data_IF_260914897146
#
_entry.id   IF_260914897146
#
_cell.length_a   1.000
_cell.length_b   1.000
_cell.length_c   1.000
_cell.angle_alpha   90.00
_cell.angle_beta   90.00
_cell.angle_gamma   90.00
#
_symmetry.space_group_name_H-M   'P 1'
#
loop_
_entity.id
_entity.type
_entity.pdbx_description
1 polymer ?
#
# COMPACT_ATOMS: atom_id res chain seq x y z
N UNK A 1 30.06 -20.84 5.75
CA UNK A 1 29.75 -19.48 6.73
C UNK A 1 29.96 -17.94 5.86
N UNK A 2 31.18 -18.47 4.88
CA UNK A 2 31.63 -17.36 3.69
C UNK A 2 30.52 -17.08 2.87
N UNK A 3 30.47 -18.13 2.20
CA UNK A 3 29.15 -17.89 0.79
C UNK A 3 28.06 -17.09 1.20
N UNK A 4 27.20 -17.16 2.36
CA UNK A 4 25.92 -16.73 2.45
C UNK A 4 26.56 -14.83 2.92
N UNK A 5 27.65 -14.75 2.96
CA UNK A 5 27.95 -13.19 3.56
C UNK A 5 28.13 -12.24 2.16
N UNK A 6 29.06 -13.10 1.43
CA UNK A 6 29.00 -12.15 -0.38
C UNK A 6 28.00 -12.31 -0.43
N UNK A 7 27.01 -13.49 -0.71
CA UNK A 7 25.59 -13.33 -1.46
C UNK A 7 24.62 -11.89 -0.58
N UNK A 8 24.60 -11.20 0.65
CA UNK A 8 24.19 -10.71 1.26
C UNK A 8 24.45 -8.81 0.87
N UNK A 9 25.89 -8.93 0.66
CA UNK A 9 26.66 -8.16 0.05
C UNK A 9 26.24 -7.56 -1.62
N UNK A 10 26.83 -8.92 -2.17
CA UNK A 10 25.97 -9.07 -3.81
C UNK A 10 24.40 -7.84 -3.85
N UNK A 11 23.25 -8.82 -2.65
CA UNK A 11 21.94 -7.97 -2.94
C UNK A 11 22.11 -6.77 -2.90
N UNK A 12 22.94 -5.74 -1.25
CA UNK A 12 22.85 -4.79 -1.26
C UNK A 12 23.95 -3.87 -2.37
N UNK A 13 24.78 -4.62 -3.03
CA UNK A 13 25.34 -4.19 -4.14
C UNK A 13 24.36 -3.59 -5.55
N UNK A 14 23.79 -4.74 -5.77
CA UNK A 14 22.52 -4.73 -6.49
C UNK A 14 21.23 -3.61 -6.67
N UNK A 15 21.16 -3.23 -5.07
CA UNK A 15 19.99 -2.49 -4.85
C UNK A 15 20.66 -1.01 -5.18
N UNK A 16 21.59 -0.95 -4.59
CA UNK A 16 22.18 0.21 -4.86
C UNK A 16 22.52 0.62 -6.22
N UNK A 17 22.99 -0.58 -7.15
CA UNK A 17 22.84 -0.04 -8.24
C UNK A 17 21.36 0.33 -8.69
N UNK A 18 20.28 0.11 -8.68
CA UNK A 18 19.24 0.02 -9.21
C UNK A 18 18.71 1.66 -8.44
N UNK A 19 19.06 2.09 -7.35
CA UNK A 19 18.35 2.96 -6.26
C UNK A 19 19.17 4.43 -7.46
N UNK A 20 20.46 3.72 -8.05
CA UNK A 20 21.23 5.40 -8.83
C UNK A 20 20.48 5.02 -9.87
N UNK A 21 19.89 3.68 -10.38
CA UNK A 21 19.26 4.07 -11.61
C UNK A 21 17.67 4.11 -11.69
N UNK A 22 17.11 4.89 -10.91
CA UNK A 22 15.85 4.89 -10.66
C UNK A 22 14.69 4.23 -10.35
N UNK A 23 15.47 2.97 -9.61
CA UNK A 23 15.10 1.59 -9.01
C UNK A 23 14.57 0.87 -10.22
N UNK A 24 15.44 1.00 -11.19
CA UNK A 24 14.97 0.01 -12.66
C UNK A 24 16.12 -0.63 -13.16
N UNK A 25 15.46 -1.91 -12.93
CA UNK A 25 16.53 -3.17 -14.05
C UNK A 25 15.82 -3.94 -14.44
N UNK A 26 16.96 -5.02 -15.32
CA UNK A 26 16.46 -5.76 -15.98
C UNK A 26 16.81 -7.20 -15.87
N UNK A 27 15.76 -8.15 -16.00
CA UNK A 27 16.05 -9.71 -15.72
C UNK A 27 17.35 -10.15 -15.88
N UNK A 28 18.11 -9.84 -17.59
CA UNK A 28 19.29 -10.08 -17.74
C UNK A 28 20.39 -9.83 -17.43
N UNK A 29 20.20 -8.33 -16.21
CA UNK A 29 21.24 -7.58 -15.83
C UNK A 29 21.33 -8.33 -14.41
N UNK A 30 20.03 -8.91 -13.79
CA UNK A 30 19.84 -9.53 -12.33
C UNK A 30 20.81 -10.85 -12.50
N UNK A 31 20.33 -12.02 -13.79
CA UNK A 31 20.68 -12.99 -14.02
C UNK A 31 22.59 -12.64 -14.26
N UNK A 32 22.81 -11.75 -14.86
CA UNK A 32 24.40 -11.88 -14.81
C UNK A 32 24.99 -11.61 -14.33
N UNK A 33 24.44 -10.80 -12.93
CA UNK A 33 25.13 -10.34 -11.57
C UNK A 33 25.48 -11.36 -10.75
N UNK A 34 24.32 -12.60 -10.38
CA UNK A 34 24.40 -13.54 -9.83
C UNK A 34 24.52 -14.72 -10.70
N UNK A 35 25.05 -14.68 -12.02
CA UNK A 35 25.85 -15.77 -12.89
C UNK A 35 26.57 -16.56 -12.19
N UNK A 36 27.36 -15.72 -11.09
CA UNK A 36 28.66 -16.75 -11.14
C UNK A 36 28.87 -16.91 -9.28
N UNK A 37 27.39 -16.99 -9.10
CA UNK A 37 26.81 -17.54 -7.89
C UNK A 37 26.10 -19.19 -8.12
N UNK A 38 25.67 -19.79 -9.30
CA UNK A 38 24.98 -20.82 -9.40
C UNK A 38 23.79 -20.90 -9.07
N UNK A 39 23.13 -19.98 -9.14
CA UNK A 39 21.67 -20.03 -8.04
C UNK A 39 20.61 -21.07 -8.99
N UNK A 40 19.80 -21.71 -8.01
CA UNK A 40 18.89 -22.38 -8.84
C UNK A 40 17.56 -21.39 -9.55
N UNK A 41 16.91 -21.64 -10.09
CA UNK A 41 15.81 -20.93 -10.41
C UNK A 41 14.75 -20.53 -9.01
N UNK A 42 14.47 -21.38 -9.01
CA UNK A 42 13.85 -21.01 -7.25
C UNK A 42 14.76 -19.68 -6.50
N UNK A 43 15.99 -20.35 -6.34
CA UNK A 43 16.74 -19.41 -5.63
C UNK A 43 17.23 -17.52 -6.28
N UNK A 44 16.64 -18.01 -7.66
CA UNK A 44 16.73 -16.35 -8.47
C UNK A 44 15.39 -15.57 -8.37
N UNK A 45 14.34 -16.63 -8.24
CA UNK A 45 12.46 -16.43 -7.89
C UNK A 45 12.79 -15.67 -6.75
N UNK A 46 13.39 -15.85 -5.60
CA UNK A 46 13.85 -14.92 -4.47
C UNK A 46 14.69 -14.14 -4.47
N UNK A 47 15.35 -13.93 -5.22
CA UNK A 47 16.25 -12.57 -5.48
C UNK A 47 15.13 -11.43 -6.33
N UNK A 48 14.54 -11.88 -7.15
CA UNK A 48 13.56 -10.70 -7.98
C UNK A 48 12.72 -10.61 -6.90
N UNK A 49 11.64 -11.58 -6.02
CA UNK A 49 10.80 -11.47 -4.89
C UNK A 49 11.67 -10.48 -4.03
N UNK A 50 12.72 -10.38 -3.62
CA UNK A 50 13.12 -9.91 -2.98
C UNK A 50 13.17 -8.02 -3.81
N UNK A 51 13.90 -7.52 -4.85
CA UNK A 51 14.13 -6.81 -5.60
C UNK A 51 12.79 -5.99 -5.20
N UNK A 52 11.80 -6.44 -5.74
CA UNK A 52 9.85 -6.29 -5.82
C UNK A 52 9.51 -5.56 -4.74
N UNK A 53 10.28 -6.68 -3.62
CA UNK A 53 10.00 -5.96 -2.25
C UNK A 53 10.54 -4.75 -1.94
N UNK A 54 11.25 -4.63 -2.42
CA UNK A 54 12.22 -3.23 -2.24
C UNK A 54 11.98 -2.21 -3.30
N UNK A 55 11.02 -2.00 -4.02
CA UNK A 55 10.30 -1.09 -4.91
C UNK A 55 11.74 -1.05 -6.22
N UNK A 56 12.41 -2.18 -6.53
CA UNK A 56 12.58 -2.23 -7.52
C UNK A 56 11.83 -2.94 -9.19
N UNK A 57 11.89 -2.15 -9.74
CA UNK A 57 11.22 -2.72 -11.05
C UNK A 57 12.25 -3.58 -11.83
N UNK A 58 11.92 -4.80 -12.25
CA UNK A 58 12.57 -6.01 -12.90
C UNK A 58 12.22 -6.18 -14.18
N UNK A 59 12.49 -5.79 -15.10
CA UNK A 59 11.57 -5.45 -16.60
C UNK A 59 12.32 -7.11 -17.38
N UNK A 60 11.10 -7.36 -17.66
CA UNK A 60 11.10 -8.76 -18.07
C UNK A 60 10.71 -9.68 -17.38
N UNK A 61 10.58 -9.74 -16.04
CA UNK A 61 10.40 -10.78 -15.11
C UNK A 61 8.95 -10.35 -14.62
N UNK A 62 8.21 -12.12 -14.96
CA UNK A 62 7.26 -12.26 -14.46
C UNK A 62 6.92 -13.54 -13.51
N UNK A 63 6.26 -13.05 -12.44
CA UNK A 63 6.46 -14.45 -11.37
C UNK A 63 5.63 -15.54 -11.73
N UNK A 64 6.02 -16.42 -11.78
CA UNK A 64 5.62 -17.86 -11.99
C UNK A 64 5.21 -19.07 -11.08
N UNK A 65 4.20 -18.05 -10.17
CA UNK A 65 3.48 -18.62 -9.23
C UNK A 65 3.67 -18.26 -8.12
N UNK A 66 2.51 -17.92 -7.10
CA UNK A 66 2.41 -17.40 -5.97
C UNK A 66 2.21 -15.68 -5.94
N UNK A 67 0.87 -15.64 -5.32
CA UNK A 67 -0.36 -13.96 -5.96
C UNK A 67 0.79 -13.28 -5.00
N UNK A 68 1.56 -12.51 -6.23
CA UNK A 68 2.32 -11.20 -5.28
C UNK A 68 1.80 -9.90 -6.62
N UNK A 69 0.87 -8.84 -6.45
CA UNK A 69 0.64 -7.97 -7.06
C UNK A 69 2.14 -6.92 -7.60
N UNK A 70 2.29 -7.37 -9.22
CA UNK A 70 3.12 -5.98 -9.73
C UNK A 70 3.17 -5.47 -9.46
N UNK A 71 4.02 -4.16 -8.95
CA UNK A 71 4.19 -3.00 -9.11
C UNK A 71 4.73 -2.77 -10.93
N UNK A 72 3.96 -2.94 -11.68
CA UNK A 72 3.92 -2.95 -13.06
C UNK A 72 3.69 -1.43 -12.78
N UNK A 73 4.57 -0.21 -13.08
CA UNK A 73 3.85 0.88 -14.00
C UNK A 73 3.65 0.05 -15.86
N UNK A 74 2.85 -0.33 -15.67
CA UNK A 74 1.87 -1.17 -16.63
C UNK A 74 0.60 -0.79 -16.33
N UNK A 75 0.12 0.51 -17.11
CA UNK A 75 -1.76 0.74 -16.85
C UNK A 75 -2.72 -0.95 -17.25
N UNK A 76 -2.49 -1.74 -16.24
CA UNK A 76 -3.48 -2.69 -16.49
C UNK A 76 -4.74 -1.83 -16.73
N UNK A 77 -5.67 -2.08 -17.96
CA UNK A 77 -6.88 -1.56 -17.72
C UNK A 77 -7.78 -1.04 -16.64
N UNK A 78 -7.82 -0.41 -16.25
CA UNK A 78 -8.42 0.29 -15.18
C UNK A 78 -9.67 -0.84 -15.03
N UNK A 79 -9.76 -2.31 -14.36
CA UNK A 79 -10.92 -2.79 -14.37
C UNK A 79 -11.98 -2.37 -13.05
N UNK A 80 -12.41 -1.76 -13.52
CA UNK A 80 -13.99 -1.23 -12.39
C UNK A 80 -14.64 -2.49 -12.68
N UNK A 81 -15.14 -2.93 -11.10
CA UNK A 81 -16.12 -3.57 -10.73
C UNK A 81 -17.32 -2.95 -11.54
N UNK A 82 -18.14 -4.39 -11.71
CA UNK A 82 -19.34 -4.05 -12.26
C UNK A 82 -20.16 -3.04 -11.68
N UNK A 83 -19.98 -2.77 -10.57
CA UNK A 83 -21.09 -1.73 -9.69
C UNK A 83 -20.10 -0.35 -9.48
N UNK A 84 -18.92 -0.22 -10.17
CA UNK A 84 -18.79 0.68 -10.64
C UNK A 84 -18.67 0.85 -12.20
N UNK A 85 -19.18 0.43 -12.93
CA UNK A 85 -19.23 0.49 -13.90
C UNK A 85 -21.08 0.70 -14.39
N UNK A 86 -22.01 0.57 -13.38
CA UNK A 86 -22.94 0.79 -13.08
C UNK A 86 -23.42 2.30 -12.57
N UNK A 87 -22.33 2.99 -11.76
CA UNK A 87 -22.25 3.63 -10.87
C UNK A 87 -21.88 4.87 -12.30
N UNK A 88 -20.65 4.71 -12.91
CA UNK A 88 -20.31 4.88 -14.16
C UNK A 88 -21.17 5.68 -15.36
N UNK A 89 -21.80 4.66 -15.69
CA UNK A 89 -22.57 4.48 -16.53
C UNK A 89 -24.00 5.47 -16.42
N UNK A 90 -24.44 5.40 -15.22
CA UNK A 90 -25.76 6.37 -14.34
C UNK A 90 -25.02 7.77 -14.06
N UNK A 91 -23.94 8.09 -14.12
CA UNK A 91 -23.34 9.34 -13.58
C UNK A 91 -23.05 10.42 -15.07
N UNK A 92 -22.59 9.35 -16.28
CA UNK A 92 -22.39 9.48 -17.30
C UNK A 92 -23.79 10.14 -17.89
N UNK A 93 -25.23 8.99 -17.70
CA UNK A 93 -26.26 9.51 -18.50
C UNK A 93 -26.59 10.92 -17.70
N UNK A 94 -26.74 11.25 -16.06
CA UNK A 94 -27.12 12.22 -15.43
C UNK A 94 -26.01 13.66 -15.90
N UNK A 95 -24.86 13.32 -16.54
CA UNK A 95 -23.90 14.13 -17.04
C UNK A 95 -25.05 14.66 -18.19
N UNK A 96 -25.16 13.63 -19.31
CA UNK A 96 -26.14 14.15 -20.06
C UNK A 96 -27.00 14.88 -20.41
N UNK A 97 -27.65 14.75 -19.57
CA UNK A 97 -28.79 15.33 -18.67
C UNK A 97 -28.85 16.66 -18.49
N UNK A 98 -27.55 17.51 -18.00
CA UNK A 98 -27.76 18.99 -17.74
C UNK A 98 -27.86 19.98 -18.83
N UNK A 99 -28.58 20.63 -18.22
CA UNK A 99 -29.52 21.49 -19.27
C UNK A 99 -28.03 22.77 -19.90
N UNK A 100 -28.32 22.69 -21.37
CA UNK A 100 -27.47 24.04 -21.70
C UNK A 100 -27.38 25.50 -21.10
N UNK A 101 -26.50 25.81 -20.53
CA UNK A 101 -25.58 26.93 -20.21
C UNK A 101 -25.43 27.21 -18.09
N UNK A 102 -25.74 25.22 -17.78
CA UNK A 102 -25.65 25.21 -16.73
C UNK A 102 -24.10 25.27 -16.44
N UNK A 103 -23.64 26.08 -15.31
CA UNK A 103 -22.23 25.87 -15.49
C UNK A 103 -21.54 24.69 -15.32
N UNK A 104 -21.64 23.65 -14.50
CA UNK A 104 -21.64 22.78 -14.08
C UNK A 104 -21.57 22.10 -15.41
N UNK A 105 -22.12 21.92 -16.23
CA UNK A 105 -21.92 21.29 -17.50
C UNK A 105 -20.78 21.00 -18.34
N UNK A 106 -19.46 21.87 -17.98
CA UNK A 106 -18.23 21.66 -18.23
C UNK A 106 -17.04 21.27 -16.90
N UNK A 107 -17.72 21.45 -15.63
CA UNK A 107 -16.81 21.02 -14.49
C UNK A 107 -16.97 19.69 -14.16
N UNK A 108 -18.32 18.99 -14.15
CA UNK A 108 -18.84 17.28 -13.65
C UNK A 108 -17.97 16.98 -14.65
N UNK A 109 -17.85 17.04 -15.78
CA UNK A 109 -16.99 15.81 -16.80
C UNK A 109 -15.47 16.23 -16.33
N UNK A 110 -15.17 17.34 -16.06
CA UNK A 110 -13.42 17.43 -15.62
C UNK A 110 -13.46 16.80 -14.16
N UNK A 111 -14.14 16.24 -13.52
CA UNK A 111 -13.99 15.73 -11.67
C UNK A 111 -14.38 14.14 -12.55
N UNK A 112 -15.07 13.55 -13.26
CA UNK A 112 -15.02 12.44 -14.00
C UNK A 112 -14.15 12.16 -14.31
N UNK A 113 -13.36 13.02 -15.05
CA UNK A 113 -12.16 12.75 -15.90
C UNK A 113 -11.02 12.06 -15.13
N UNK A 114 -10.68 13.16 -13.90
CA UNK A 114 -9.98 13.22 -13.07
C UNK A 114 -9.74 12.46 -11.56
N UNK A 115 -11.04 11.86 -11.75
CA UNK A 115 -11.42 10.34 -10.59
C UNK A 115 -10.94 8.95 -11.67
N UNK A 116 -11.47 9.03 -12.90
CA UNK A 116 -10.48 7.86 -13.68
C UNK A 116 -9.23 7.94 -13.69
N UNK A 117 -8.44 8.94 -13.85
CA UNK A 117 -7.10 9.29 -14.01
C UNK A 117 -6.81 8.88 -12.28
N UNK A 118 -6.97 9.12 -11.67
CA UNK A 118 -6.68 8.98 -9.69
C UNK A 118 -7.16 7.66 -9.41
N UNK A 119 -7.62 6.64 -10.67
CA UNK A 119 -8.59 5.30 -9.80
C UNK A 119 -7.41 4.56 -9.62
N UNK A 120 -7.76 3.91 -8.39
CA UNK A 120 -7.11 2.36 -7.54
C UNK A 120 -8.05 1.56 -7.22
N UNK A 121 -7.38 0.42 -8.05
CA UNK A 121 -8.57 -0.98 -7.71
C UNK A 121 -9.02 -0.91 -6.16
N UNK A 122 -8.43 -0.14 -5.31
CA UNK A 122 -8.38 -0.45 -3.63
C UNK A 122 -9.60 0.44 -3.04
N UNK A 123 -9.96 1.12 -4.30
CA UNK A 123 -10.71 2.55 -3.97
C UNK A 123 -11.95 2.39 -4.99
N UNK A 124 -13.55 2.81 -4.63
CA UNK A 124 -14.53 3.16 -5.24
C UNK A 124 -14.56 4.30 -5.71
N UNK A 125 -14.59 3.79 -7.43
CA UNK A 125 -14.66 5.21 -8.11
C UNK A 125 -15.80 6.38 -7.74
N UNK A 126 -17.03 5.64 -7.12
CA UNK A 126 -17.94 7.22 -6.60
C UNK A 126 -17.34 7.57 -5.47
N UNK A 127 -16.35 7.12 -4.84
CA UNK A 127 -16.04 7.92 -3.65
C UNK A 127 -15.18 9.04 -3.87
N UNK A 128 -14.08 9.04 -5.32
CA UNK A 128 -13.75 10.10 -5.75
C UNK A 128 -14.29 11.02 -6.71
N UNK A 129 -15.27 10.71 -7.12
CA UNK A 129 -15.98 11.55 -8.13
C UNK A 129 -17.05 12.27 -6.86
N UNK A 130 -17.14 11.66 -5.60
CA UNK A 130 -17.98 12.58 -4.41
C UNK A 130 -17.28 13.60 -4.09
N UNK A 131 -16.08 13.40 -3.48
CA UNK A 131 -14.71 14.19 -3.30
C UNK A 131 -14.20 14.81 -3.84
N UNK A 132 -14.06 14.86 -5.66
CA UNK A 132 -14.00 15.98 -6.31
C UNK A 132 -15.08 17.03 -6.37
N UNK A 133 -16.10 16.60 -6.77
CA UNK A 133 -17.73 17.35 -5.92
C UNK A 133 -17.41 17.70 -5.18
N UNK A 134 -17.18 17.26 -3.93
CA UNK A 134 -17.34 18.31 -2.68
C UNK A 134 -16.13 19.46 -2.60
N UNK A 135 -14.93 18.84 -3.36
CA UNK A 135 -14.05 20.02 -3.42
C UNK A 135 -14.33 21.56 -4.15
N UNK A 136 -14.94 20.69 -5.62
CA UNK A 136 -15.59 21.82 -6.44
C UNK A 136 -16.78 23.05 -5.40
N UNK A 137 -17.42 22.17 -5.09
CA UNK A 137 -18.53 22.57 -4.57
C UNK A 137 -17.43 24.03 -3.23
N UNK A 138 -17.16 23.27 -2.83
CA UNK A 138 -16.12 24.35 -1.06
C UNK A 138 -15.66 25.54 -1.99
N UNK A 139 -15.22 25.02 -3.06
CA UNK A 139 -14.04 26.24 -3.74
C UNK A 139 -15.19 27.33 -4.92
N UNK A 140 -16.50 26.79 -4.96
CA UNK A 140 -16.96 27.61 -5.46
C UNK A 140 -17.76 28.65 -4.58
N UNK A 141 -17.58 28.71 -3.01
CA UNK A 141 -18.10 29.67 -2.37
C UNK A 141 -17.11 30.54 -2.23
N UNK A 142 -16.00 30.85 -3.38
CA UNK A 142 -14.80 31.67 -2.84
C UNK A 142 -14.40 32.29 -4.31
N UNK A 143 -14.41 30.68 -5.04
CA UNK A 143 -13.79 31.24 -6.37
C UNK A 143 -14.73 30.85 -7.71
N UNK A 144 -16.07 31.14 -7.75
CA UNK A 144 -17.23 30.61 -8.70
C UNK A 144 -16.94 30.70 -10.24
N UNK A 145 -16.05 32.00 -10.51
CA UNK A 145 -15.39 32.05 -11.64
C UNK A 145 -14.08 31.55 -12.10
N UNK A 146 -13.71 30.99 -11.59
CA UNK A 146 -12.56 30.45 -11.19
C UNK A 146 -11.76 29.14 -11.69
N UNK A 147 -12.46 28.45 -12.74
CA UNK A 147 -12.02 27.05 -13.00
C UNK A 147 -11.37 26.64 -13.03
N UNK A 148 -9.70 27.06 -12.78
CA UNK A 148 -8.21 26.58 -12.38
C UNK A 148 -8.12 26.25 -11.06
N UNK A 149 -8.75 27.48 -10.39
CA UNK A 149 -8.65 27.13 -8.56
C UNK A 149 -10.24 25.69 -8.37
N UNK A 150 -11.20 26.05 -8.72
CA UNK A 150 -12.12 24.83 -8.98
C UNK A 150 -11.81 23.75 -8.68
N UNK A 151 -11.07 23.62 -10.06
CA UNK A 151 -10.53 22.08 -10.43
C UNK A 151 -9.40 21.39 -9.75
N UNK A 152 -8.24 22.40 -8.98
CA UNK A 152 -7.49 22.44 -8.47
C UNK A 152 -7.97 22.22 -6.83
N UNK A 153 -8.97 22.82 -6.40
CA UNK A 153 -9.55 22.08 -4.64
C UNK A 153 -10.43 20.60 -5.29
N UNK A 154 -10.89 20.52 -6.22
CA UNK A 154 -11.47 19.26 -6.36
C UNK A 154 -10.37 18.11 -6.52
N UNK A 155 -9.30 18.30 -7.14
CA UNK A 155 -8.32 17.31 -7.40
C UNK A 155 -7.27 17.28 -5.45
N UNK A 156 -7.00 18.19 -5.51
CA UNK A 156 -6.46 18.20 -3.69
C UNK A 156 -7.16 17.51 -2.82
N UNK A 157 -8.89 17.48 -3.03
CA UNK A 157 -9.69 17.14 -1.86
C UNK A 157 -9.77 14.89 -2.48
N UNK A 158 -9.79 15.02 -3.39
CA UNK A 158 -9.58 13.85 -4.16
C UNK A 158 -8.40 13.02 -3.63
N UNK A 159 -7.26 13.93 -3.63
CA UNK A 159 -6.09 13.30 -3.59
C UNK A 159 -5.72 13.13 -1.82
N UNK A 160 -6.46 13.89 -0.85
CA UNK A 160 -6.37 13.70 0.37
C UNK A 160 -7.23 12.44 0.91
N UNK A 161 -8.36 12.40 -0.03
CA UNK A 161 -8.91 10.61 0.41
C UNK A 161 -8.05 9.23 0.16
N UNK A 162 -6.90 9.89 -1.03
CA UNK A 162 -5.85 8.79 -1.40
C UNK A 162 -4.74 8.79 -0.25
N UNK A 163 -4.62 9.77 0.11
CA UNK A 163 -3.66 9.84 0.83
C UNK A 163 -3.85 9.15 2.71
N UNK A 164 -5.62 9.60 2.82
CA UNK A 164 -6.03 9.19 3.80
C UNK A 164 -6.39 7.70 4.38
N UNK A 165 -6.42 7.40 3.04
CA UNK A 165 -6.55 5.31 2.64
C UNK A 165 -5.45 4.97 2.73
N UNK A 166 -4.34 5.17 2.14
CA UNK A 166 -2.95 4.91 2.25
C UNK A 166 -2.50 4.92 3.90
N UNK A 167 -2.69 5.86 4.69
CA UNK A 167 -2.22 6.03 6.02
C UNK A 167 -2.81 5.02 7.01
N UNK A 168 -4.18 5.14 6.81
CA UNK A 168 -5.15 3.94 7.15
C UNK A 168 -4.31 2.71 7.13
N UNK A 169 -3.86 2.34 6.06
CA UNK A 169 -3.39 0.78 5.98
C UNK A 169 -1.94 0.52 5.69
N UNK A 170 -1.02 1.71 6.30
CA UNK A 170 0.51 1.74 6.84
C UNK A 170 0.07 1.58 8.25
N UNK A 171 -0.97 2.44 9.00
CA UNK A 171 -1.47 1.88 10.02
C UNK A 171 -1.70 0.45 10.84
N UNK A 172 -2.82 0.40 9.94
CA UNK A 172 -3.10 -1.25 9.67
C UNK A 172 -2.23 -2.14 10.04
N UNK A 173 -1.76 -2.17 8.76
CA UNK A 173 0.13 -2.80 8.70
C UNK A 173 0.80 -3.03 10.00
N UNK A 174 1.03 -1.57 10.67
CA UNK A 174 2.25 -1.18 11.21
C UNK A 174 1.55 -1.98 13.17
N UNK A 175 -0.01 -2.28 13.12
CA UNK A 175 -0.54 -2.78 14.04
C UNK A 175 -0.56 -4.42 14.00
N UNK A 176 -0.56 -4.82 12.96
CA UNK A 176 -0.35 -6.15 12.93
C UNK A 176 1.09 -6.69 13.13
N UNK A 177 2.04 -5.85 12.23
CA UNK A 177 3.50 -6.08 12.96
C UNK A 177 3.68 -6.40 14.54
N UNK A 178 2.96 -5.41 15.09
CA UNK A 178 2.89 -5.30 16.35
C UNK A 178 2.74 -6.37 17.51
N UNK A 179 1.43 -6.80 17.03
CA UNK A 179 0.59 -8.21 17.07
C UNK A 179 1.96 -9.13 17.10
N UNK A 180 2.26 -9.00 15.97
CA UNK A 180 2.95 -10.53 15.41
C UNK A 180 4.46 -10.76 16.09
N UNK A 181 5.36 -9.46 16.51
CA UNK A 181 6.41 -9.29 17.06
C UNK A 181 6.10 -9.63 18.68
N UNK A 182 5.02 -9.36 19.12
CA UNK A 182 4.75 -10.18 20.47
C UNK A 182 4.24 -11.03 20.56
N UNK A 183 3.84 -11.62 20.07
CA UNK A 183 3.30 -12.95 19.52
C UNK A 183 4.59 -14.02 19.37
N UNK A 184 5.68 -13.72 19.07
CA UNK A 184 6.98 -14.15 18.20
C UNK A 184 7.58 -14.21 20.35
N UNK A 185 7.40 -12.86 20.55
CA UNK A 185 8.54 -13.21 22.17
C UNK A 185 7.56 -13.35 23.25
N UNK A 186 6.48 -13.87 23.06
CA UNK A 186 5.77 -14.45 24.29
C UNK A 186 6.25 -16.00 23.63
N UNK A 187 6.12 -16.38 22.68
CA UNK A 187 6.57 -17.95 22.18
C UNK A 187 7.91 -18.11 22.91
N UNK A 188 8.85 -17.54 22.34
CA UNK A 188 10.16 -17.58 22.38
C UNK A 188 10.38 -17.27 24.22
N UNK A 189 10.12 -16.45 25.47
CA UNK A 189 10.18 -16.44 26.33
C UNK A 189 9.24 -17.90 27.25
N UNK A 190 7.80 -17.96 27.00
CA UNK A 190 7.49 -19.29 26.89
C UNK A 190 8.29 -20.65 27.05
N UNK A 191 8.89 -20.82 25.82
CA UNK A 191 9.70 -21.91 25.49
C UNK A 191 10.78 -22.05 26.45
N UNK A 192 12.04 -20.63 26.81
CA UNK A 192 12.72 -20.61 27.62
C UNK A 192 12.60 -20.99 28.79
N UNK A 193 11.16 -20.59 29.40
CA UNK A 193 10.94 -20.76 30.54
C UNK A 193 10.09 -22.32 30.72
N UNK A 194 9.92 -22.70 29.74
CA UNK A 194 8.77 -24.20 29.69
C UNK A 194 7.31 -23.91 30.52
N UNK A 195 6.84 -22.33 31.00
CA UNK A 195 5.26 -22.28 31.32
C UNK A 195 5.30 -20.74 30.30
N UNK A 196 3.73 -20.45 30.59
CA UNK A 196 3.08 -19.15 30.33
C UNK A 196 3.78 -17.90 31.06
N UNK A 197 4.17 -17.19 30.30
CA UNK A 197 4.88 -15.87 30.66
C UNK A 197 3.80 -14.72 31.08
N UNK A 198 4.62 -13.91 32.36
CA UNK A 198 3.70 -12.67 32.92
C UNK A 198 4.14 -11.45 32.21
N UNK A 199 3.27 -10.63 32.19
CA UNK A 199 3.02 -9.02 31.47
C UNK A 199 4.22 -8.33 31.93
N UNK A 200 4.69 -8.57 33.28
CA UNK A 200 5.91 -8.16 33.89
C UNK A 200 7.18 -8.41 33.10
N UNK A 201 7.40 -10.02 32.89
CA UNK A 201 8.25 -10.43 32.44
C UNK A 201 8.53 -10.25 30.61
N UNK A 202 7.45 -10.34 30.15
CA UNK A 202 7.46 -9.53 28.55
C UNK A 202 7.43 -8.23 28.90
N UNK A 203 7.32 -7.27 29.49
CA UNK A 203 8.12 -5.69 29.50
C UNK A 203 9.70 -5.81 29.70
N UNK A 204 9.82 -6.80 30.50
CA UNK A 204 11.32 -6.78 30.69
C UNK A 204 12.37 -7.46 29.68
N UNK A 205 11.24 -8.46 29.08
CA UNK A 205 12.43 -9.03 27.68
C UNK A 205 12.22 -8.37 26.34
N UNK A 206 10.75 -7.50 25.98
CA UNK A 206 10.71 -7.01 25.07
C UNK A 206 10.89 -5.74 24.76
N UNK A 207 10.88 -4.74 26.22
CA UNK A 207 11.43 -3.31 25.92
C UNK A 207 10.26 -2.56 26.27
N UNK A 208 9.13 -2.95 26.21
CA UNK A 208 7.62 -2.44 25.71
C UNK A 208 7.08 -2.49 27.33
N UNK A 209 6.84 -1.08 27.50
CA UNK A 209 6.11 -1.00 28.23
C UNK A 209 4.57 -1.74 29.23
N UNK A 210 3.85 -2.54 30.10
CA UNK A 210 3.03 -3.20 30.38
C UNK A 210 1.80 -2.63 29.49
N UNK A 211 1.10 -1.05 29.59
CA UNK A 211 0.26 -1.05 29.00
C UNK A 211 0.65 -0.74 27.41
N UNK A 212 1.70 -0.71 26.96
CA UNK A 212 1.42 -0.79 25.16
C UNK A 212 1.25 -2.96 25.28
N UNK A 213 1.77 -3.50 26.24
CA UNK A 213 1.74 -4.90 25.89
C UNK A 213 0.06 -5.22 26.19
N UNK A 214 -0.57 -4.95 27.34
CA UNK A 214 -1.85 -4.72 27.14
C UNK A 214 -2.87 -4.29 26.02
N UNK A 215 -2.68 -3.13 25.60
CA UNK A 215 -3.57 -2.64 24.48
C UNK A 215 -2.67 -3.62 23.30
N UNK A 216 -1.91 -4.37 23.06
CA UNK A 216 -1.78 -5.04 22.08
C UNK A 216 -2.40 -6.32 21.94
N UNK A 217 -2.43 -6.78 23.04
CA UNK A 217 -3.31 -8.27 23.71
C UNK A 217 -4.61 -8.34 23.33
N UNK A 218 -5.22 -7.27 24.23
CA UNK A 218 -6.75 -6.93 23.65
C UNK A 218 -7.02 -6.71 21.96
N UNK A 219 -6.31 -6.05 21.57
CA UNK A 219 -6.38 -5.76 19.92
C UNK A 219 -6.06 -7.15 19.37
N UNK A 220 -5.31 -8.02 19.63
CA UNK A 220 -5.32 -9.52 19.30
C UNK A 220 -6.56 -10.56 19.77
N UNK A 221 -7.46 -10.38 20.58
CA UNK A 221 -8.24 -10.69 21.16
C UNK A 221 -7.51 -12.05 22.09
N UNK A 222 -6.64 -11.87 23.31
CA UNK A 222 -6.83 -12.51 23.91
C UNK A 222 -7.12 -12.12 25.11
N UNK A 223 -8.02 -12.82 26.19
CA UNK A 223 -7.97 -12.34 27.36
C UNK A 223 -6.67 -12.63 28.00
N UNK A 224 -6.57 -12.15 28.99
CA UNK A 224 -5.34 -11.74 29.90
C UNK A 224 -5.45 -12.42 30.69
N UNK A 225 -4.47 -13.52 31.68
CA UNK A 225 -4.90 -13.77 32.43
C UNK A 225 -4.90 -13.13 33.84
N UNK A 226 -5.81 -13.56 34.43
CA UNK A 226 -6.21 -12.78 36.01
C UNK A 226 -5.08 -12.45 36.54
N UNK A 227 -4.95 -11.39 36.81
CA UNK A 227 -3.63 -10.81 38.32
C UNK A 227 -4.07 -11.80 39.43
N UNK A 228 -3.41 -12.51 39.54
CA UNK A 228 -2.90 -13.30 41.08
C UNK A 228 -2.55 -11.48 41.73
N UNK A 229 -3.55 -11.89 42.27
CA UNK A 229 -3.53 -10.82 43.76
C UNK A 229 -2.70 -11.37 45.23
#
# INVERSE_FOLDING_TARGET
MAERLEFREKLAGILTLCESQNSITDKATVEAYFAEDNLSAEQMELVFDYLLSKKVIVKGYVKVGGSIKNAENTEEPIRYTQEEQDYLNLYEQDLKGLRDGDPLKELLPAILTMAKEMHRADIYIGDLVQEGNMGLMLAMEDHADDTEALLSMAKESMQALLESQEETKKQDNRMVEKVNDLDEQIKKLSDELGRKVSVDELEEFAGITEDEISNILKLAGEELPPEEK
#
